data_IF_551566275888
#
_entry.id   IF_551566275888
#
_cell.length_a   1.000
_cell.length_b   1.000
_cell.length_c   1.000
_cell.angle_alpha   90.00
_cell.angle_beta   90.00
_cell.angle_gamma   90.00
#
_symmetry.space_group_name_H-M   'P 1'
#
loop_
_entity.id
_entity.type
_entity.pdbx_description
1 polymer ?
#
# COMPACT_ATOMS: atom_id res chain seq x y z
N UNK A 1 1.86 15.31 13.07
CA UNK A 1 2.57 14.97 12.50
C UNK A 1 2.73 14.40 10.79
N UNK A 2 3.55 14.86 10.33
CA UNK A 2 3.31 14.69 8.66
C UNK A 2 3.97 13.13 8.49
N UNK A 3 3.68 12.26 7.51
CA UNK A 3 3.72 11.11 7.02
C UNK A 3 4.13 11.22 5.73
N UNK A 4 4.95 10.46 5.19
CA UNK A 4 5.19 10.16 4.10
C UNK A 4 5.07 8.43 3.33
N UNK A 5 3.89 8.03 2.74
CA UNK A 5 3.80 6.91 2.63
C UNK A 5 3.79 6.20 1.03
N UNK A 6 4.31 5.25 0.82
CA UNK A 6 5.14 4.82 -0.28
C UNK A 6 4.39 2.99 -0.88
N UNK A 7 3.46 2.86 -1.73
CA UNK A 7 3.84 1.16 -1.96
C UNK A 7 3.73 1.04 -3.70
N UNK A 8 4.30 -0.11 -3.58
CA UNK A 8 4.77 -0.32 -5.40
C UNK A 8 4.79 -2.12 -4.61
N UNK A 9 4.13 -2.61 -4.57
CA UNK A 9 3.79 -4.05 -4.17
C UNK A 9 2.76 -4.37 -5.64
N UNK A 10 2.30 -3.61 -5.86
CA UNK A 10 1.45 -3.98 -6.89
C UNK A 10 1.63 -3.76 -8.55
N UNK A 11 0.64 -3.42 -9.14
CA UNK A 11 0.99 -2.91 -10.67
C UNK A 11 1.34 -1.38 -10.42
N UNK A 12 0.25 -0.84 -9.58
CA UNK A 12 0.54 0.63 -9.00
C UNK A 12 1.72 1.42 -8.10
N UNK A 13 2.22 2.22 -8.35
CA UNK A 13 2.96 3.08 -7.52
C UNK A 13 2.61 3.92 -6.98
N UNK A 14 2.17 4.03 -5.83
CA UNK A 14 1.07 4.91 -4.67
C UNK A 14 2.15 5.79 -3.91
N UNK A 15 2.09 7.06 -3.96
CA UNK A 15 2.91 7.61 -3.08
C UNK A 15 1.90 8.87 -2.57
N UNK A 16 1.78 9.05 -1.54
CA UNK A 16 0.46 9.87 -0.50
C UNK A 16 1.27 11.02 0.44
N UNK A 17 1.27 11.57 1.17
CA UNK A 17 1.46 12.69 2.03
C UNK A 17 -0.03 12.84 2.94
N UNK A 18 0.59 12.52 4.12
CA UNK A 18 -0.98 12.54 5.16
C UNK A 18 -0.07 14.06 6.15
N UNK A 19 -1.17 14.42 6.75
CA UNK A 19 -1.31 15.49 7.72
C UNK A 19 -0.30 17.06 7.51
N UNK A 20 -0.39 17.41 5.71
CA UNK A 20 -0.12 18.72 5.51
C UNK A 20 -1.52 19.65 5.81
N UNK A 21 -1.30 20.92 5.66
CA UNK A 21 -2.56 21.52 5.91
C UNK A 21 -3.02 22.03 4.95
N UNK A 22 -2.37 21.97 3.68
CA UNK A 22 -3.27 21.89 2.10
C UNK A 22 -4.57 20.77 2.16
N UNK A 23 -3.99 19.45 2.99
CA UNK A 23 -4.96 18.12 3.41
C UNK A 23 -4.36 16.68 2.56
N UNK A 24 -4.87 15.66 2.70
CA UNK A 24 -4.15 14.89 2.15
C UNK A 24 -3.52 14.53 1.05
N UNK A 25 -2.25 14.25 0.43
CA UNK A 25 -2.25 14.05 -1.27
C UNK A 25 -1.98 12.90 -1.44
N UNK A 26 -2.90 12.62 -2.32
CA UNK A 26 -2.19 10.94 -3.01
C UNK A 26 -1.51 11.08 -4.28
N UNK A 27 -0.48 10.42 -5.09
CA UNK A 27 -0.61 10.30 -6.20
C UNK A 27 -0.22 8.93 -6.63
N UNK A 28 -0.22 8.23 -7.91
CA UNK A 28 -0.79 6.60 -8.01
C UNK A 28 -0.41 6.91 -9.86
N UNK A 29 0.12 5.73 -10.18
CA UNK A 29 0.58 5.63 -11.26
C UNK A 29 0.68 3.82 -11.73
N UNK A 30 -0.29 3.70 -12.57
CA UNK A 30 -0.29 2.13 -12.71
C UNK A 30 0.44 1.51 -14.35
N UNK A 31 1.77 1.17 -13.42
CA UNK A 31 2.50 0.59 -14.94
C UNK A 31 3.48 -0.70 -13.49
N UNK A 32 3.64 -1.73 -13.72
CA UNK A 32 3.92 -2.28 -13.00
C UNK A 32 5.14 -2.89 -13.67
N UNK A 33 5.53 -2.20 -14.53
CA UNK A 33 7.62 -1.99 -15.19
C UNK A 33 8.19 -1.18 -14.52
N UNK A 34 7.61 0.19 -14.75
CA UNK A 34 8.18 1.10 -14.43
C UNK A 34 8.28 2.01 -12.68
N UNK A 35 7.94 1.38 -11.71
CA UNK A 35 8.43 1.53 -10.68
C UNK A 35 9.35 2.30 -10.28
N UNK A 36 11.00 2.02 -10.53
CA UNK A 36 12.21 2.45 -10.37
C UNK A 36 12.06 4.11 -11.00
N UNK A 37 11.53 4.16 -12.35
CA UNK A 37 11.35 5.68 -13.06
C UNK A 37 10.36 6.34 -12.44
N UNK A 38 9.05 6.31 -11.91
CA UNK A 38 8.10 7.04 -11.55
C UNK A 38 8.09 7.62 -9.79
N UNK A 39 8.56 6.42 -8.93
CA UNK A 39 8.43 6.71 -7.82
C UNK A 39 9.09 7.89 -6.99
N UNK A 40 9.99 8.18 -7.79
CA UNK A 40 11.01 9.36 -7.41
C UNK A 40 10.30 10.51 -7.68
N UNK A 41 9.81 10.81 -9.23
CA UNK A 41 8.56 11.92 -9.62
C UNK A 41 7.46 12.21 -8.57
N UNK A 42 6.91 10.78 -8.36
CA UNK A 42 6.00 10.95 -7.57
C UNK A 42 5.80 11.26 -6.09
N UNK A 43 7.16 11.36 -5.58
CA UNK A 43 7.10 11.93 -4.43
C UNK A 43 7.60 12.89 -4.41
N UNK A 44 8.32 13.54 -5.01
CA UNK A 44 8.45 15.27 -6.01
C UNK A 44 7.35 15.65 -5.75
N UNK A 45 6.29 15.37 -6.72
CA UNK A 45 5.11 16.06 -6.97
C UNK A 45 3.86 15.92 -5.69
N UNK A 46 4.07 14.73 -4.90
CA UNK A 46 3.30 14.81 -3.48
C UNK A 46 3.70 15.45 -2.71
N UNK A 47 5.28 15.62 -2.34
CA UNK A 47 5.80 16.75 -1.63
C UNK A 47 5.16 18.16 -2.02
N UNK A 48 5.66 18.47 -2.91
CA UNK A 48 5.21 19.79 -3.65
C UNK A 48 4.42 20.42 -3.14
N UNK A 49 3.07 19.71 -4.31
CA UNK A 49 1.63 19.44 -3.91
C UNK A 49 1.15 20.12 -2.28
N UNK A 50 2.05 19.31 -1.77
CA UNK A 50 1.29 19.29 -0.30
C UNK A 50 2.07 20.52 0.62
N UNK A 51 3.00 21.49 -0.22
CA UNK A 51 3.55 22.34 0.29
C UNK A 51 4.64 21.74 1.55
N UNK A 52 4.88 20.94 1.46
CA UNK A 52 5.48 20.32 2.56
C UNK A 52 7.34 20.00 2.26
N UNK A 53 7.69 20.78 3.33
CA UNK A 53 9.66 20.36 2.69
C UNK A 53 9.75 18.70 3.56
N UNK A 54 10.57 18.46 2.58
CA UNK A 54 10.99 16.53 2.66
C UNK A 54 11.50 16.65 4.52
N UNK A 55 12.08 17.99 4.82
CA UNK A 55 12.38 18.40 6.58
C UNK A 55 11.73 17.73 7.27
N UNK A 56 10.16 17.81 7.11
CA UNK A 56 8.59 18.28 7.91
C UNK A 56 8.70 16.85 8.37
N UNK A 57 8.55 16.02 7.16
CA UNK A 57 8.21 14.44 7.55
C UNK A 57 8.90 13.63 8.72
N UNK A 58 7.89 13.62 9.27
CA UNK A 58 8.24 12.76 10.82
C UNK A 58 8.17 11.39 10.64
N UNK A 59 8.10 10.22 9.87
CA UNK A 59 7.80 9.38 9.31
C UNK A 59 7.34 9.09 8.50
N UNK A 60 7.87 7.85 7.54
CA UNK A 60 7.44 6.88 6.37
C UNK A 60 6.96 5.62 6.67
N UNK A 61 5.45 5.28 5.99
CA UNK A 61 5.09 4.16 5.96
C UNK A 61 5.61 3.62 4.05
N UNK A 62 5.64 2.74 4.82
CA UNK A 62 6.04 1.44 3.68
C UNK A 62 5.07 0.15 3.19
N UNK A 63 4.50 0.28 2.00
CA UNK A 63 4.12 -1.17 1.44
C UNK A 63 5.10 -2.03 1.66
N UNK A 64 5.05 -3.56 2.79
CA UNK A 64 6.08 -4.23 2.28
C UNK A 64 5.68 -5.89 1.89
N UNK A 65 4.68 -5.49 1.01
CA UNK A 65 3.73 -6.54 0.22
C UNK A 65 3.14 -7.71 0.70
N UNK A 66 2.82 -8.86 0.56
CA UNK A 66 2.95 -8.96 -0.84
C UNK A 66 2.91 -8.92 -2.10
N UNK A 67 4.10 -9.25 -2.78
CA UNK A 67 3.73 -8.68 -4.25
C UNK A 67 4.75 -9.05 -5.10
N UNK A 68 5.21 -8.59 -6.32
CA UNK A 68 5.89 -9.15 -7.11
C UNK A 68 7.10 -8.36 -6.47
N UNK A 69 8.70 -9.14 -6.33
CA UNK A 69 9.72 -9.16 -5.94
C UNK A 69 10.52 -7.87 -6.32
N UNK A 70 10.48 -7.34 -8.27
CA UNK A 70 11.15 -6.17 -8.50
C UNK A 70 10.14 -5.07 -8.06
N UNK A 71 8.99 -4.96 -7.59
CA UNK A 71 8.67 -3.71 -7.47
C UNK A 71 8.25 -3.58 -5.79
N UNK A 72 8.35 -4.53 -5.54
CA UNK A 72 8.17 -4.52 -3.51
C UNK A 72 10.21 -3.47 -3.60
N UNK A 73 10.55 -4.08 -3.73
CA UNK A 73 12.80 -3.71 -3.87
C UNK A 73 12.62 -2.01 -4.21
N UNK A 74 11.50 -1.36 -4.94
CA UNK A 74 11.60 0.13 -5.11
C UNK A 74 11.12 0.70 -4.10
N UNK A 75 10.02 0.64 -3.90
CA UNK A 75 9.08 1.39 -2.51
C UNK A 75 10.15 1.22 -1.31
N UNK A 76 10.26 -0.03 -1.04
CA UNK A 76 11.16 -0.44 0.41
C UNK A 76 12.37 0.27 0.06
N UNK A 77 13.22 0.27 -1.04
CA UNK A 77 14.07 0.94 -0.57
C UNK A 77 14.90 2.39 -1.02
N UNK A 78 13.36 2.99 -1.49
CA UNK A 78 13.05 4.67 -1.58
C UNK A 78 12.43 4.80 0.27
N UNK A 79 12.00 3.65 0.61
CA UNK A 79 11.73 4.39 1.61
C UNK A 79 12.18 4.17 2.43
N UNK A 80 13.38 3.31 3.12
CA UNK A 80 14.75 2.78 3.81
C UNK A 80 15.38 4.37 3.56
N UNK A 81 15.92 4.57 2.25
CA UNK A 81 16.77 5.63 1.67
C UNK A 81 15.92 7.02 2.64
N UNK A 82 14.94 7.18 2.23
CA UNK A 82 14.01 9.14 2.73
C UNK A 82 14.31 9.12 4.08
N UNK A 83 13.71 7.66 4.90
CA UNK A 83 13.71 7.66 6.28
C UNK A 83 15.76 7.71 7.20
N UNK A 84 16.69 7.23 6.41
CA UNK A 84 17.62 6.92 6.58
C UNK A 84 18.34 8.79 6.13
N UNK A 85 18.17 9.16 5.39
CA UNK A 85 18.61 10.74 5.04
C UNK A 85 17.84 11.52 5.60
N UNK A 86 16.83 11.51 6.52
CA UNK A 86 15.75 12.31 7.40
C UNK A 86 16.11 11.98 8.97
N UNK A 87 16.62 10.75 9.16
CA UNK A 87 16.43 10.11 10.32
C UNK A 87 15.65 10.37 10.85
N UNK A 88 14.42 9.81 10.16
CA UNK A 88 13.12 9.48 10.68
C UNK A 88 12.66 7.71 10.88
N UNK A 89 11.55 7.37 11.37
CA UNK A 89 11.21 5.68 11.04
C UNK A 89 10.67 5.62 10.43
N UNK A 90 10.86 4.51 9.46
CA UNK A 90 10.35 3.54 8.59
C UNK A 90 9.65 2.74 9.04
N UNK A 91 8.02 2.75 8.69
CA UNK A 91 7.28 1.59 9.21
C UNK A 91 6.87 0.56 8.12
N UNK A 92 7.10 -0.58 7.91
CA UNK A 92 6.21 -1.09 7.14
C UNK A 92 5.07 -2.21 7.74
N UNK A 93 3.90 -1.67 6.36
CA UNK A 93 2.96 -2.67 6.67
C UNK A 93 2.32 -3.71 5.53
N UNK A 94 1.66 -4.69 5.93
CA UNK A 94 1.41 -5.81 4.73
C UNK A 94 0.15 -4.85 4.04
N UNK A 95 0.63 -4.68 2.64
CA UNK A 95 0.04 -4.21 1.66
C UNK A 95 -1.90 -4.44 1.54
N UNK A 96 -1.88 -6.02 1.67
CA UNK A 96 -3.07 -6.46 1.64
C UNK A 96 -4.10 -6.05 3.16
N UNK A 97 -3.31 -5.41 3.90
CA UNK A 97 -4.27 -4.97 4.92
C UNK A 97 -4.77 -3.63 4.47
N UNK A 98 -3.55 -2.92 4.06
CA UNK A 98 -4.32 -1.88 3.49
C UNK A 98 -5.21 -2.28 2.66
N UNK A 99 -5.19 -2.63 1.18
CA UNK A 99 -5.90 -2.83 0.64
C UNK A 99 -7.52 -3.23 1.25
N UNK A 100 -7.62 -4.17 2.19
CA UNK A 100 -8.82 -4.94 2.99
C UNK A 100 -9.26 -3.63 3.63
N UNK A 101 -8.69 -2.95 4.51
CA UNK A 101 -9.17 -1.76 5.01
C UNK A 101 -9.78 -0.85 4.50
N UNK A 102 -9.13 -0.51 3.29
CA UNK A 102 -10.41 0.13 2.12
C UNK A 102 -11.48 -0.45 1.53
N UNK A 103 -11.41 -1.72 1.27
CA UNK A 103 -12.44 -2.56 0.56
C UNK A 103 -13.68 -2.50 1.56
N UNK A 104 -13.23 -2.85 3.36
CA UNK A 104 -14.47 -3.17 4.20
C UNK A 104 -15.16 -1.74 4.51
N UNK A 105 -14.23 -0.34 4.77
CA UNK A 105 -14.57 0.77 4.75
C UNK A 105 -15.61 0.90 3.65
N UNK A 106 -15.80 0.85 2.19
CA UNK A 106 -16.39 0.92 1.08
C UNK A 106 -17.66 -0.01 0.73
N UNK A 107 -17.11 -1.15 1.32
CA UNK A 107 -18.42 -2.25 1.14
C UNK A 107 -19.25 -2.81 2.24
N UNK A 108 -18.61 -2.26 3.35
CA UNK A 108 -19.31 -2.61 4.57
C UNK A 108 -19.15 -4.29 5.01
N UNK A 109 -18.52 -4.94 4.48
CA UNK A 109 -18.27 -6.42 4.60
C UNK A 109 -17.16 -6.85 5.06
N UNK A 110 -17.25 -8.23 4.82
CA UNK A 110 -15.68 -9.09 4.77
C UNK A 110 -15.15 -9.21 3.56
N UNK A 111 -14.25 -9.13 3.25
CA UNK A 111 -13.47 -9.38 2.35
C UNK A 111 -12.46 -10.48 2.04
N UNK A 112 -12.05 -11.16 0.73
CA UNK A 112 -10.78 -11.75 0.48
C UNK A 112 -9.96 -10.84 -0.35
N UNK A 113 -8.79 -10.24 0.26
CA UNK A 113 -7.90 -9.67 -1.10
C UNK A 113 -6.88 -10.73 -1.84
N UNK A 114 -6.61 -10.49 -2.89
CA UNK A 114 -6.50 -11.32 -3.79
C UNK A 114 -4.68 -10.26 -4.49
N UNK A 115 -3.50 -10.58 -4.34
CA UNK A 115 -2.72 -10.11 -5.25
C UNK A 115 -1.70 -11.09 -5.65
N UNK A 116 -1.01 -10.49 -7.15
CA UNK A 116 -0.01 -11.28 -8.05
C UNK A 116 0.93 -11.65 -6.52
N UNK A 117 1.83 -12.68 -6.74
CA UNK A 117 3.36 -13.11 -6.36
C UNK A 117 3.72 -13.16 -7.32
N UNK A 118 3.81 -14.37 -7.96
CA UNK A 118 5.10 -15.00 -9.30
C UNK A 118 4.34 -15.52 -10.20
N UNK A 119 4.08 -15.15 -11.37
CA UNK A 119 3.26 -15.84 -12.56
C UNK A 119 2.12 -16.50 -12.40
N UNK A 120 1.67 -17.59 -12.07
CA UNK A 120 0.83 -18.06 -11.76
C UNK A 120 0.98 -18.41 -10.52
N UNK A 121 1.19 -17.92 -9.26
CA UNK A 121 1.27 -17.68 -7.54
C UNK A 121 0.53 -16.11 -7.70
N UNK A 122 -0.88 -16.66 -6.63
CA UNK A 122 -1.66 -15.80 -5.90
C UNK A 122 -1.45 -15.81 -4.60
N UNK A 123 -1.26 -14.46 -3.87
CA UNK A 123 -1.01 -14.32 -2.47
C UNK A 123 -2.07 -13.80 -2.11
N UNK A 124 -2.53 -13.87 -0.92
CA UNK A 124 -4.26 -14.37 -0.49
C UNK A 124 -4.31 -13.68 1.09
N UNK A 125 -5.58 -13.17 1.73
CA UNK A 125 -5.93 -13.28 3.23
C UNK A 125 -7.35 -12.75 2.98
N UNK A 126 -8.10 -12.92 4.18
CA UNK A 126 -9.26 -12.64 4.43
C UNK A 126 -9.35 -11.82 5.71
N UNK A 127 -10.59 -11.24 5.32
CA UNK A 127 -10.45 -10.08 6.20
C UNK A 127 -11.90 -10.11 6.55
N UNK A 128 -12.43 -9.68 8.47
CA UNK A 128 -13.75 -9.59 8.55
C UNK A 128 -14.18 -8.31 8.02
N UNK A 129 -15.32 -7.76 8.38
CA UNK A 129 -16.24 -6.61 8.35
C UNK A 129 -15.54 -5.34 8.93
N UNK A 130 -14.37 -5.39 10.22
CA UNK A 130 -13.97 -4.53 11.05
C UNK A 130 -12.63 -4.32 10.38
N UNK A 131 -12.03 -4.92 9.20
CA UNK A 131 -11.02 -5.53 8.21
C UNK A 131 -9.30 -6.48 9.29
N UNK A 132 -10.10 -6.52 10.03
CA UNK A 132 -9.48 -7.62 11.18
C UNK A 132 -8.79 -9.05 10.48
N UNK A 133 -7.42 -9.52 10.17
CA UNK A 133 -6.91 -10.42 9.72
C UNK A 133 -7.51 -11.63 10.02
N UNK A 134 -8.73 -12.54 9.34
CA UNK A 134 -8.42 -14.11 10.06
C UNK A 134 -8.31 -14.58 9.47
N UNK A 135 -7.75 -14.64 8.11
CA UNK A 135 -6.47 -15.70 7.71
C UNK A 135 -5.43 -15.53 6.53
N UNK A 136 -4.22 -15.99 6.25
CA UNK A 136 -3.62 -15.29 5.54
C UNK A 136 -2.48 -14.23 6.38
N UNK A 137 -0.79 -13.22 5.31
CA UNK A 137 -1.16 -13.86 4.19
C UNK A 137 -0.67 -15.39 3.85
N UNK A 138 -1.00 -15.86 2.71
CA UNK A 138 -0.49 -17.51 1.89
C UNK A 138 -0.49 -17.30 0.69
N UNK A 139 0.59 -17.81 0.10
CA UNK A 139 1.04 -17.88 -1.51
C UNK A 139 0.41 -19.36 -1.74
N UNK A 140 -0.49 -19.11 -3.06
CA UNK A 140 -0.78 -20.27 -3.24
C UNK A 140 -1.44 -20.50 -5.02
N UNK A 141 -1.03 -21.84 -5.89
CA UNK A 141 -1.48 -21.96 -7.55
C UNK A 141 -3.40 -22.21 -7.37
N UNK A 142 -3.22 -22.89 -6.85
CA UNK A 142 -5.00 -23.43 -6.62
C UNK A 142 -6.31 -22.44 -5.74
N UNK A 143 -7.15 -22.73 -6.48
CA UNK A 143 -8.20 -21.83 -6.12
C UNK A 143 -8.41 -21.55 -4.42
N UNK A 144 -8.52 -20.29 -4.17
CA UNK A 144 -8.80 -19.80 -2.55
C UNK A 144 -9.98 -20.01 -2.39
N UNK A 145 -10.33 -20.17 -1.10
CA UNK A 145 -11.58 -20.30 -0.40
C UNK A 145 -12.22 -18.79 -0.14
N UNK A 146 -12.83 -18.31 -0.83
CA UNK A 146 -13.14 -16.74 -1.06
C UNK A 146 -14.48 -16.73 -0.15
N UNK A 147 -14.06 -15.41 0.94
CA UNK A 147 -15.05 -15.73 2.03
C UNK A 147 -15.40 -14.04 1.66
N UNK A 148 -17.09 -13.40 1.79
CA UNK A 148 -17.09 -12.19 1.40
C UNK A 148 -16.84 -11.85 -0.19
N UNK A 149 -16.77 -10.17 -0.60
CA UNK A 149 -16.03 -9.68 -1.52
C UNK A 149 -14.79 -10.40 -2.05
N UNK A 150 -14.36 -10.27 -3.29
CA UNK A 150 -13.33 -10.47 -3.59
C UNK A 150 -12.19 -9.64 -4.21
N UNK A 151 -11.06 -9.06 -3.84
CA UNK A 151 -11.04 -8.04 -4.26
C UNK A 151 -9.80 -8.05 -4.56
N UNK A 152 -8.72 -7.13 -4.70
CA UNK A 152 -7.54 -7.29 -5.63
C UNK A 152 -6.81 -6.95 -6.96
N UNK A 153 -5.74 -7.41 -7.26
CA UNK A 153 -5.24 -7.41 -8.59
C UNK A 153 -4.69 -8.82 -9.44
N UNK A 154 -5.27 -9.91 -8.66
CA UNK A 154 -4.77 -11.32 -8.74
C UNK A 154 -6.41 -12.31 -9.33
N UNK A 155 -6.28 -12.94 -9.90
CA UNK A 155 -7.36 -14.14 -10.04
C UNK A 155 -9.08 -13.67 -10.28
N UNK A 156 -10.04 -14.02 -10.06
CA UNK A 156 -11.10 -13.98 -10.24
C UNK A 156 -11.85 -12.82 -9.23
N UNK A 157 -11.36 -11.46 -9.37
CA UNK A 157 -12.07 -10.49 -8.26
C UNK A 157 -13.32 -9.85 -8.95
N UNK A 158 -14.30 -9.67 -7.94
CA UNK A 158 -15.40 -8.92 -8.05
C UNK A 158 -15.24 -7.23 -8.11
N UNK A 159 -14.13 -7.00 -7.66
CA UNK A 159 -13.67 -5.64 -8.19
C UNK A 159 -11.87 -5.27 -8.14
N UNK A 160 -11.40 -4.67 -9.53
CA UNK A 160 -10.23 -4.56 -9.25
C UNK A 160 -9.32 -3.48 -8.01
N UNK A 161 -8.85 -3.95 -7.26
CA UNK A 161 -8.02 -2.87 -6.09
C UNK A 161 -6.31 -2.99 -6.29
N UNK A 162 -5.61 -1.61 -5.77
CA UNK A 162 -4.43 -1.88 -5.63
C UNK A 162 -4.77 -1.02 -4.29
N UNK A 163 -3.58 -1.07 -3.59
CA UNK A 163 -2.83 -0.82 -2.35
C UNK A 163 -3.05 0.58 -2.19
N UNK A 164 -3.68 1.63 -1.02
CA UNK A 164 -3.29 3.09 -1.54
C UNK A 164 -2.45 3.32 -0.79
N UNK A 165 -1.48 4.46 -1.26
CA UNK A 165 -0.55 5.06 -0.18
C UNK A 165 -1.08 5.75 1.19
N UNK A 166 -2.37 6.49 0.57
CA UNK A 166 -3.37 7.50 1.31
C UNK A 166 -3.73 6.75 2.52
N UNK A 167 -4.72 5.48 2.23
CA UNK A 167 -4.74 4.43 3.36
C UNK A 167 -3.97 3.52 4.41
N UNK A 168 -2.58 3.10 3.50
CA UNK A 168 -1.26 2.78 4.50
C UNK A 168 -1.21 3.82 5.36
N UNK A 169 -0.48 5.27 4.73
CA UNK A 169 -0.63 6.44 6.07
C UNK A 169 -1.75 6.21 7.35
N UNK A 170 -3.06 6.50 6.67
CA UNK A 170 -4.11 6.54 7.68
C UNK A 170 -4.20 5.04 9.05
N UNK A 171 -3.65 3.66 8.18
CA UNK A 171 -3.46 2.97 8.53
C UNK A 171 -2.18 2.57 9.85
N UNK A 172 -1.72 3.26 9.32
CA UNK A 172 -0.27 3.32 10.55
C UNK A 172 -1.20 4.35 11.34
N UNK A 173 -1.29 5.86 11.13
CA UNK A 173 -2.11 6.76 12.82
C UNK A 173 -2.67 5.96 13.38
N UNK A 174 -3.85 5.41 13.16
CA UNK A 174 -4.74 4.35 13.47
C UNK A 174 -4.03 3.45 14.25
N UNK A 175 -2.71 2.45 13.99
CA UNK A 175 -2.31 1.75 15.02
C UNK A 175 -1.20 2.19 15.93
N UNK A 176 -1.03 3.21 16.11
CA UNK A 176 -0.27 4.36 16.79
C UNK A 176 -0.79 4.84 17.89
N UNK A 177 -2.24 5.18 17.68
CA UNK A 177 -3.24 5.66 18.61
C UNK A 177 -3.48 4.62 20.13
#
# INVERSE_FOLDING_TARGET
MLILAIDTSTAATSVAVLGATAGPILRTQIDGRRHAEVVAPLLREALREADVDPADIGLVACGVGPGPFTGLRVGIATAIAFGFARDVPVVGVCSLDVTARAAVRDLGTSVTVLSRARKSEVCWASYDDRAMRIAGPIIRREPVNITGACVGDAGPVDEVRYPSALDLAELVVERMA
#
